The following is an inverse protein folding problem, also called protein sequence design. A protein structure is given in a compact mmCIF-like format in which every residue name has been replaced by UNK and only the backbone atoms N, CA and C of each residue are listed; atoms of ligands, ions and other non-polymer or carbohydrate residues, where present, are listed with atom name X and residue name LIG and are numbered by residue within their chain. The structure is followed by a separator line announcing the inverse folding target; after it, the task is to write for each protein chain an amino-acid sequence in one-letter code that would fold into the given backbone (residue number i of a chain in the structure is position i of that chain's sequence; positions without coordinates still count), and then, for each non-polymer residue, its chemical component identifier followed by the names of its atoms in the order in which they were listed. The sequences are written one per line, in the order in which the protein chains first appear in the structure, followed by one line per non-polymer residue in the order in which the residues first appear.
data_IF_831540212512
#
_entry.id   IF_831540212512
#
_cell.length_a   1.000
_cell.length_b   1.000
_cell.length_c   1.000
_cell.angle_alpha   90.00
_cell.angle_beta   90.00
_cell.angle_gamma   90.00
#
_symmetry.space_group_name_H-M   'P 1'
#
loop_
_entity.id
_entity.type
_entity.pdbx_description
1 polymer ?
#
# COMPACT_ATOMS: atom_id res chain seq x y z
N UNK A 1 4.53 -10.86 2.87
CA UNK A 1 3.72 -10.72 1.67
C UNK A 1 3.39 -10.05 0.89
N UNK A 2 3.47 -9.92 -0.84
CA UNK A 2 2.62 -9.01 -1.40
C UNK A 2 0.88 -8.45 -0.75
N UNK A 3 0.79 -7.29 -0.55
CA UNK A 3 -0.51 -7.62 0.20
C UNK A 3 -1.79 -7.15 -0.53
N UNK A 4 -1.34 -6.69 -2.13
CA UNK A 4 -2.03 -6.54 -3.12
C UNK A 4 -2.26 -8.03 -3.08
N UNK A 5 -3.54 -8.12 -3.64
CA UNK A 5 -3.98 -9.67 -4.01
C UNK A 5 -4.39 -9.16 -5.63
N UNK A 6 -3.74 -10.00 -6.43
CA UNK A 6 -4.39 -9.19 -8.23
C UNK A 6 -5.50 -10.56 -8.78
N UNK A 7 -6.43 -9.51 -8.93
CA UNK A 7 -7.95 -9.82 -9.58
C UNK A 7 -7.57 -9.15 -10.87
N UNK A 8 -8.57 -9.61 -11.79
CA UNK A 8 -8.39 -9.17 -13.09
C UNK A 8 -9.91 -8.31 -13.08
N UNK A 9 -10.69 -8.38 -12.08
CA UNK A 9 -12.20 -7.63 -12.41
C UNK A 9 -12.20 -6.94 -10.87
N UNK A 10 -11.23 -7.15 -9.57
CA UNK A 10 -10.84 -6.51 -8.66
C UNK A 10 -9.93 -5.33 -8.56
N UNK A 11 -10.15 -4.29 -8.01
CA UNK A 11 -9.53 -3.09 -8.24
C UNK A 11 -8.69 -2.60 -7.33
N UNK A 12 -9.26 -2.77 -6.29
CA UNK A 12 -8.54 -2.40 -4.83
C UNK A 12 -8.60 -3.96 -3.79
N UNK A 13 -8.50 -4.97 -4.14
CA UNK A 13 -8.43 -6.07 -3.07
C UNK A 13 -7.23 -6.47 -2.54
N UNK A 14 -6.64 -6.48 -1.24
CA UNK A 14 -5.89 -6.64 -0.95
C UNK A 14 -6.09 -7.06 1.11
N UNK A 15 -4.86 -7.91 1.22
CA UNK A 15 -4.65 -8.57 2.54
C UNK A 15 -4.07 -7.09 4.07
N UNK A 16 -4.94 -7.13 4.81
CA UNK A 16 -4.10 -6.11 6.32
C UNK A 16 -3.48 -6.72 7.26
N UNK A 17 -3.08 -7.95 6.88
CA UNK A 17 -1.92 -8.64 7.20
C UNK A 17 -0.84 -8.15 7.41
N UNK A 18 0.22 -8.44 8.34
CA UNK A 18 1.90 -7.79 8.17
C UNK A 18 2.05 -5.99 8.56
N UNK A 19 1.17 -5.21 9.08
CA UNK A 19 1.14 -4.31 9.30
C UNK A 19 2.04 -4.01 11.00
N UNK A 20 2.56 -3.27 11.08
CA UNK A 20 3.00 -3.76 12.71
C UNK A 20 2.40 -2.89 13.78
N UNK A 21 2.27 -3.69 14.95
CA UNK A 21 1.56 -3.04 15.54
C UNK A 21 2.20 -2.04 16.92
N UNK A 22 2.11 -1.39 17.70
CA UNK A 22 2.86 -0.34 18.70
C UNK A 22 3.42 -1.36 19.52
N UNK A 23 3.24 -2.78 19.94
CA UNK A 23 3.77 -3.75 20.98
C UNK A 23 4.92 -3.90 20.41
N UNK A 24 5.10 -4.57 19.08
CA UNK A 24 6.08 -5.39 18.34
C UNK A 24 5.70 -6.19 17.65
N UNK A 25 4.16 -6.53 17.89
CA UNK A 25 3.49 -7.66 17.24
C UNK A 25 2.92 -7.44 15.79
N UNK A 26 2.43 -8.57 14.67
CA UNK A 26 2.08 -7.96 13.53
C UNK A 26 0.32 -8.20 13.35
N UNK A 27 -0.44 -7.91 12.19
CA UNK A 27 -1.45 -7.90 11.96
C UNK A 27 -1.10 -9.22 11.14
N UNK A 28 -1.83 -10.88 11.23
CA UNK A 28 -1.56 -11.84 11.03
C UNK A 28 -2.38 -11.61 9.52
N UNK A 29 -1.40 -12.40 8.35
CA UNK A 29 -1.55 -12.20 7.64
C UNK A 29 -3.15 -13.54 7.20
N UNK A 30 -3.62 -12.92 6.11
CA UNK A 30 -4.89 -14.22 5.68
C UNK A 30 -5.83 -14.06 6.22
N UNK A 31 -6.29 -13.30 7.46
CA UNK A 31 -7.27 -13.13 8.17
C UNK A 31 -8.35 -12.20 7.68
N UNK A 32 -8.11 -11.13 7.47
CA UNK A 32 -8.77 -9.71 7.26
C UNK A 32 -8.08 -9.22 5.89
N UNK A 33 -8.85 -9.03 5.23
CA UNK A 33 -8.91 -8.33 3.73
C UNK A 33 -10.20 -7.27 3.22
N UNK A 34 -9.45 -6.76 2.88
CA UNK A 34 -10.30 -5.05 2.40
C UNK A 34 -10.66 -5.31 1.08
N UNK A 35 -11.48 -4.79 -0.01
CA UNK A 35 -11.84 -5.18 -1.17
C UNK A 35 -12.76 -3.73 -2.00
N UNK A 36 -12.75 -3.62 -2.92
CA UNK A 36 -13.96 -3.11 -3.99
C UNK A 36 -15.13 -4.04 -4.21
N UNK A 37 -15.87 -3.53 -4.65
CA UNK A 37 -17.45 -4.29 -4.92
C UNK A 37 -17.14 -5.49 -5.47
N UNK A 38 -17.39 -6.27 -4.44
CA UNK A 38 -17.24 -8.29 -4.61
C UNK A 38 -18.35 -8.59 -5.70
N UNK A 39 -19.28 -7.77 -5.99
CA UNK A 39 -20.49 -8.17 -7.31
C UNK A 39 -19.77 -7.94 -8.91
N UNK A 40 -18.72 -7.61 -8.80
CA UNK A 40 -17.85 -7.87 -9.80
C UNK A 40 -17.16 -9.37 -10.45
N UNK A 41 -16.90 -9.67 -9.40
CA UNK A 41 -16.83 -11.77 -9.62
C UNK A 41 -17.96 -12.34 -10.13
N UNK A 42 -17.32 -13.17 -11.04
CA UNK A 42 -18.04 -14.57 -11.67
C UNK A 42 -18.23 -15.50 -11.69
N UNK A 43 -19.07 -16.47 -10.61
CA UNK A 43 -18.82 -17.88 -10.82
C UNK A 43 -18.13 -18.62 -11.97
N UNK A 44 -17.07 -19.51 -11.34
CA UNK A 44 -16.61 -20.32 -12.27
C UNK A 44 -15.19 -19.80 -12.83
N UNK A 45 -14.78 -18.61 -12.69
CA UNK A 45 -13.86 -17.58 -13.38
C UNK A 45 -12.63 -17.91 -12.58
N UNK A 46 -11.40 -17.54 -12.96
CA UNK A 46 -9.98 -17.47 -12.07
C UNK A 46 -10.07 -16.70 -11.41
N UNK A 47 -10.31 -15.50 -11.23
CA UNK A 47 -11.19 -14.75 -10.22
C UNK A 47 -11.86 -15.18 -9.20
N UNK A 48 -12.86 -15.86 -8.98
CA UNK A 48 -13.79 -16.79 -8.18
C UNK A 48 -12.94 -17.88 -7.52
N UNK A 49 -12.34 -18.89 -8.50
CA UNK A 49 -11.16 -19.50 -7.53
C UNK A 49 -10.49 -18.94 -7.05
N UNK A 50 -9.89 -17.45 -7.39
CA UNK A 50 -8.90 -16.96 -6.22
C UNK A 50 -9.57 -16.39 -5.02
N UNK A 51 -10.70 -16.20 -5.02
CA UNK A 51 -11.36 -15.61 -4.12
C UNK A 51 -11.92 -16.72 -3.12
N UNK A 52 -12.11 -18.04 -3.20
CA UNK A 52 -12.66 -18.97 -2.72
C UNK A 52 -11.36 -19.33 -2.32
N UNK A 53 -9.66 -19.64 -2.58
CA UNK A 53 -8.68 -20.29 -1.42
C UNK A 53 -8.24 -18.92 -1.23
N UNK A 54 -8.73 -17.82 -1.11
CA UNK A 54 -8.43 -17.13 0.21
C UNK A 54 -8.98 -17.73 1.74
N UNK A 55 -10.20 -18.70 1.62
CA UNK A 55 -10.69 -19.15 2.59
C UNK A 55 -11.32 -18.30 3.33
N UNK A 56 -12.00 -17.03 2.90
CA UNK A 56 -13.04 -16.33 3.23
C UNK A 56 -14.33 -17.31 3.76
N UNK A 57 -14.73 -17.11 4.63
CA UNK A 57 -15.81 -16.91 6.00
C UNK A 57 -16.96 -16.27 6.08
N UNK A 58 -16.77 -15.09 5.68
CA UNK A 58 -17.71 -14.12 6.14
C UNK A 58 -16.91 -12.80 5.30
N UNK A 59 -18.10 -12.22 4.80
CA UNK A 59 -18.26 -11.46 3.71
C UNK A 59 -18.84 -9.85 4.26
N UNK A 60 -18.30 -8.86 4.69
CA UNK A 60 -19.33 -7.36 5.46
C UNK A 60 -19.50 -6.69 3.92
N UNK A 61 -20.77 -6.76 3.28
CA UNK A 61 -20.91 -5.48 2.55
C UNK A 61 -21.14 -3.94 3.08
N UNK A 62 -20.28 -2.95 2.63
CA UNK A 62 -20.53 -1.96 3.53
C UNK A 62 -21.69 -0.79 2.83
N UNK A 63 -21.88 -1.44 1.52
CA UNK A 63 -23.05 -0.44 0.69
C UNK A 63 -24.28 -0.59 1.41
N UNK A 64 -24.74 0.55 0.75
CA UNK A 64 -26.47 0.90 0.61
C UNK A 64 -26.90 -0.29 0.36
N UNK A 65 -28.21 -0.91 0.90
CA UNK A 65 -28.87 -1.63 0.03
C UNK A 65 -28.98 -1.48 -1.47
N UNK A 66 -29.70 -0.17 -1.90
CA UNK A 66 -30.03 -0.01 -2.83
C UNK A 66 -28.52 0.21 -3.90
N UNK A 67 -26.96 0.39 -3.43
CA UNK A 67 -25.79 -0.45 -4.28
C UNK A 67 -26.15 -1.60 -4.48
N UNK A 68 -26.10 -2.47 -3.77
CA UNK A 68 -25.80 -3.87 -3.40
C UNK A 68 -27.20 -4.41 -4.22
N UNK A 69 -28.56 -4.16 -4.84
CA UNK A 69 -29.40 -4.74 -5.18
C UNK A 69 -29.15 -4.00 -6.96
N UNK A 70 -28.90 -2.69 -7.11
CA UNK A 70 -28.28 -2.06 -8.40
C UNK A 70 -27.10 -2.52 -9.09
N UNK A 71 -26.09 -2.79 -8.23
CA UNK A 71 -24.72 -3.75 -8.83
C UNK A 71 -23.89 -4.90 -8.39
N UNK A 72 -25.46 -5.97 -7.85
CA UNK A 72 -24.91 -7.27 -7.45
C UNK A 72 -24.03 -7.29 -6.73
N UNK A 73 -24.73 -8.17 -5.60
CA UNK A 73 -23.79 -9.04 -4.41
C UNK A 73 -23.13 -10.09 -5.12
N UNK A 74 -22.10 -10.13 -3.69
CA UNK A 74 -21.23 -11.33 -4.22
C UNK A 74 -22.18 -12.52 -4.82
N UNK A 75 -21.35 -13.09 -5.92
CA UNK A 75 -22.31 -14.39 -5.85
C UNK A 75 -22.77 -15.30 -4.95
N UNK A 76 -23.82 -15.88 -4.58
CA UNK A 76 -23.95 -16.45 -3.33
C UNK A 76 -22.79 -17.77 -3.44
N UNK A 77 -22.95 -18.39 -1.78
CA UNK A 77 -21.65 -19.75 -2.00
C UNK A 77 -21.83 -19.97 -0.56
N UNK A 78 -21.57 -21.84 -0.35
CA UNK A 78 -22.06 -22.28 0.72
C UNK A 78 -20.44 -21.90 1.94
N UNK A 79 -19.91 -21.52 1.19
CA UNK A 79 -18.34 -21.42 1.81
C UNK A 79 -18.56 -20.78 2.85
N UNK A 80 -19.30 -19.19 2.87
CA UNK A 80 -19.01 -18.14 3.36
C UNK A 80 -20.37 -17.40 4.06
N UNK A 81 -20.53 -16.71 4.91
CA UNK A 81 -21.81 -15.89 5.18
C UNK A 81 -21.40 -14.82 4.82
N UNK A 82 -22.66 -14.22 4.17
CA UNK A 82 -22.98 -12.68 3.67
C UNK A 82 -23.56 -11.60 4.75
N UNK A 83 -23.19 -10.44 5.06
CA UNK A 83 -23.75 -9.99 5.82
C UNK A 83 -23.83 -8.51 5.36
N UNK A 84 -25.06 -7.84 5.03
CA UNK A 84 -25.24 -6.33 4.69
C UNK A 84 -24.81 -5.59 5.77
N UNK A 85 -24.23 -4.63 5.80
CA UNK A 85 -23.92 -3.76 7.55
C UNK A 85 -23.48 -2.26 6.72
N UNK A 86 -24.69 -1.20 6.21
CA UNK A 86 -24.44 -0.30 5.75
C UNK A 86 -24.61 0.96 6.71
N UNK A 87 -23.17 1.04 6.70
CA UNK A 87 -22.75 2.02 7.91
C UNK A 87 -22.57 3.55 7.57
N UNK A 88 -22.90 4.08 6.34
CA UNK A 88 -23.10 5.19 5.54
C UNK A 88 -24.88 5.29 5.77
N UNK A 89 -25.49 6.42 6.88
CA UNK A 89 -26.33 6.80 6.23
C UNK A 89 -27.17 8.00 5.12
N UNK A 90 -26.12 8.78 5.17
CA UNK A 90 -26.14 9.83 4.25
C UNK A 90 -25.37 10.12 2.91
N UNK A 91 -26.09 9.76 2.00
CA UNK A 91 -25.55 9.63 1.10
C UNK A 91 -24.90 10.55 -0.25
N UNK A 92 -23.79 10.88 -0.40
CA UNK A 92 -23.27 11.78 -1.49
C UNK A 92 -22.49 11.47 -2.49
N UNK A 93 -23.08 12.01 -3.71
CA UNK A 93 -22.68 12.14 -5.16
C UNK A 93 -21.36 12.87 -5.23
N UNK A 94 -20.36 11.95 -5.31
CA UNK A 94 -18.62 12.22 -5.25
C UNK A 94 -18.37 12.76 -6.82
N UNK A 95 -19.48 12.25 -8.09
CA UNK A 95 -19.05 12.50 -8.91
C UNK A 95 -19.54 13.74 -9.35
N UNK A 96 -20.23 14.50 -8.65
CA UNK A 96 -20.94 15.56 -9.20
C UNK A 96 -20.48 16.77 -8.71
N UNK A 97 -19.48 16.38 -7.45
CA UNK A 97 -18.27 17.69 -6.71
C UNK A 97 -18.30 18.22 -7.75
N UNK A 98 -17.60 19.81 -7.03
CA UNK A 98 -17.01 20.53 -8.29
C UNK A 98 -15.23 20.51 -7.65
N UNK A 99 -14.70 21.01 -9.19
CA UNK A 99 -13.01 21.18 -9.07
C UNK A 99 -12.39 21.52 -7.44
N UNK A 100 -13.71 22.76 -6.84
CA UNK A 100 -13.04 23.82 -5.76
C UNK A 100 -12.49 22.85 -4.02
N UNK A 101 -13.67 21.53 -4.73
CA UNK A 101 -13.90 21.02 -3.56
C UNK A 101 -12.42 20.45 -2.79
N UNK A 102 -11.81 20.46 -2.30
CA UNK A 102 -10.66 19.56 -1.62
C UNK A 102 -10.88 18.10 -1.06
N UNK A 103 -10.18 17.14 -1.45
CA UNK A 103 -10.81 15.92 -0.78
C UNK A 103 -10.40 16.00 0.45
N UNK A 104 -9.61 16.18 1.18
CA UNK A 104 -9.51 15.89 2.28
C UNK A 104 -10.59 16.70 3.58
N UNK A 105 -10.56 17.96 3.84
CA UNK A 105 -11.43 18.29 4.56
C UNK A 105 -13.52 17.42 4.32
N UNK A 106 -13.55 17.70 2.97
CA UNK A 106 -14.28 17.03 2.32
C UNK A 106 -15.04 16.19 2.89
N UNK A 107 -14.05 15.05 2.80
CA UNK A 107 -14.12 13.44 2.81
C UNK A 107 -14.41 12.93 4.24
N UNK A 108 -12.82 13.57 4.91
CA UNK A 108 -12.86 13.59 6.92
C UNK A 108 -13.83 14.05 7.32
N UNK A 109 -14.72 14.92 6.81
CA UNK A 109 -16.33 15.51 7.59
C UNK A 109 -16.70 14.04 7.11
N UNK A 110 -17.24 13.93 6.06
CA UNK A 110 -18.43 12.36 5.79
C UNK A 110 -17.59 11.34 6.54
N UNK A 111 -16.71 11.29 6.28
CA UNK A 111 -16.15 10.06 7.46
C UNK A 111 -17.08 10.11 9.03
N UNK A 112 -16.52 11.56 9.15
CA UNK A 112 -16.98 11.52 11.05
C UNK A 112 -18.73 11.76 10.69
N UNK A 113 -19.56 11.92 10.00
CA UNK A 113 -20.75 11.57 10.27
C UNK A 113 -21.04 10.15 10.06
N UNK A 114 -20.27 9.13 9.37
CA UNK A 114 -20.65 8.00 9.18
C UNK A 114 -20.00 7.46 10.78
N UNK A 115 -18.95 7.77 11.70
CA UNK A 115 -18.68 7.60 12.90
C UNK A 115 -20.24 8.15 13.78
N UNK A 116 -20.88 9.31 13.24
CA UNK A 116 -21.60 9.26 14.24
C UNK A 116 -22.95 9.02 14.32
N UNK A 117 -23.17 8.61 13.01
CA UNK A 117 -24.57 8.01 12.18
C UNK A 117 -24.89 6.39 12.24
N UNK A 118 -23.26 6.03 12.03
CA UNK A 118 -23.40 4.56 11.39
C UNK A 118 -22.89 3.78 12.46
N UNK A 119 -22.71 4.42 13.95
CA UNK A 119 -22.77 3.59 14.98
C UNK A 119 -23.49 2.31 14.91
N UNK A 120 -24.26 1.78 15.07
CA UNK A 120 -25.11 0.42 15.19
C UNK A 120 -24.51 -0.32 14.39
N UNK A 121 -24.30 -0.27 13.01
CA UNK A 121 -23.61 -0.62 11.93
C UNK A 121 -21.85 -1.03 12.17
N UNK A 122 -21.16 -0.12 12.38
CA UNK A 122 -20.03 -0.17 12.68
C UNK A 122 -19.85 -1.27 14.16
N UNK A 123 -20.60 -1.11 14.93
CA UNK A 123 -20.49 -1.78 15.87
C UNK A 123 -20.68 -3.14 16.03
N UNK A 124 -21.43 -3.41 15.05
CA UNK A 124 -21.95 -4.76 14.17
C UNK A 124 -20.57 -6.03 13.88
N UNK A 125 -20.89 -4.61 12.59
CA UNK A 125 -19.01 -4.82 12.04
C UNK A 125 -17.77 -5.15 12.57
N UNK A 126 -17.28 -4.56 13.46
CA UNK A 126 -16.57 -5.13 14.48
C UNK A 126 -16.45 -6.37 15.55
N UNK A 127 -17.88 -6.24 16.18
CA UNK A 127 -18.28 -7.46 16.79
C UNK A 127 -17.61 -8.84 15.61
N UNK A 128 -18.13 -8.97 14.63
CA UNK A 128 -18.05 -9.58 13.62
C UNK A 128 -16.67 -9.78 13.04
N UNK A 129 -15.47 -8.74 12.96
CA UNK A 129 -14.47 -8.85 12.93
C UNK A 129 -13.20 -9.63 13.79
N UNK A 130 -13.80 -9.24 15.38
CA UNK A 130 -13.53 -9.47 16.63
C UNK A 130 -14.01 -11.13 16.33
N UNK A 131 -14.74 -11.74 15.98
CA UNK A 131 -15.54 -13.10 16.42
C UNK A 131 -14.79 -13.83 15.29
N UNK A 132 -14.32 -12.93 13.96
CA UNK A 132 -13.25 -13.68 12.86
C UNK A 132 -12.34 -14.67 13.14
N UNK A 133 -12.73 -16.27 12.92
CA UNK A 133 -11.49 -17.49 13.59
C UNK A 133 -10.92 -17.49 12.05
N UNK A 134 -11.40 -17.17 11.04
CA UNK A 134 -11.12 -17.86 9.53
C UNK A 134 -11.00 -16.23 8.76
N UNK A 135 -10.80 -16.52 7.49
CA UNK A 135 -10.89 -15.21 6.45
C UNK A 135 -11.76 -14.09 6.12
N UNK A 136 -12.02 -13.33 6.40
CA UNK A 136 -13.37 -11.54 6.55
C UNK A 136 -12.91 -10.81 5.54
N UNK A 137 -13.36 -10.98 4.89
CA UNK A 137 -13.54 -9.71 4.03
C UNK A 137 -14.23 -8.91 4.36
N UNK A 138 -14.19 -7.20 4.19
CA UNK A 138 -15.14 -6.15 4.53
C UNK A 138 -15.10 -5.22 2.84
N UNK A 139 -16.15 -4.83 1.88
CA UNK A 139 -16.08 -4.25 1.13
C UNK A 139 -17.41 -3.03 0.75
N UNK A 140 -16.92 -2.14 -0.45
CA UNK A 140 -17.82 -1.07 -0.10
C UNK A 140 -17.73 -0.83 -1.88
N UNK A 141 -18.32 0.12 -2.85
CA UNK A 141 -18.15 -0.09 -3.73
C UNK A 141 -17.09 -0.13 -4.28
N UNK A 142 -16.43 1.49 -3.93
CA UNK A 142 -14.62 1.42 -4.48
C UNK A 142 -13.77 1.02 -3.50
N UNK A 143 -13.74 0.24 -2.53
CA UNK A 143 -13.15 -0.03 -1.05
C UNK A 143 -12.54 0.74 -0.67
N UNK A 144 -12.80 1.85 -0.75
CA UNK A 144 -12.14 3.76 -0.46
C UNK A 144 -12.33 4.08 0.56
N UNK A 145 -13.81 4.42 1.01
CA UNK A 145 -14.06 5.46 1.78
C UNK A 145 -14.43 4.74 2.95
N UNK A 146 -16.04 3.83 3.03
CA UNK A 146 -16.67 3.21 4.17
C UNK A 146 -15.45 2.12 4.42
N UNK A 147 -14.96 1.54 3.59
CA UNK A 147 -14.23 0.49 3.89
C UNK A 147 -12.70 0.96 4.37
N UNK A 148 -12.03 2.33 3.79
CA UNK A 148 -11.30 2.71 4.71
C UNK A 148 -11.47 3.43 5.58
N UNK A 149 -12.59 3.52 6.32
CA UNK A 149 -13.00 3.73 7.72
C UNK A 149 -12.95 2.88 8.18
N UNK A 150 -14.02 1.29 7.92
CA UNK A 150 -13.95 0.35 8.88
C UNK A 150 -12.45 0.25 9.10
N UNK A 151 -11.47 -0.22 7.87
CA UNK A 151 -10.17 -0.28 7.95
C UNK A 151 -9.36 0.36 9.26
N UNK A 152 -9.17 1.42 9.41
CA UNK A 152 -8.62 2.96 10.35
C UNK A 152 -9.11 2.43 11.48
N UNK A 153 -10.42 1.46 12.35
CA UNK A 153 -11.16 1.49 13.09
C UNK A 153 -10.47 0.30 13.66
N UNK A 154 -10.28 -0.74 12.83
CA UNK A 154 -10.31 -1.98 13.13
C UNK A 154 -8.21 -2.18 13.36
N UNK A 155 -7.73 -1.59 12.80
CA UNK A 155 -6.37 -1.39 12.53
C UNK A 155 -5.99 -0.35 13.92
N UNK A 156 -6.43 0.63 14.45
CA UNK A 156 -6.45 1.54 15.47
C UNK A 156 -6.46 0.61 16.67
N UNK A 157 -7.82 -0.40 16.81
CA UNK A 157 -8.12 -1.05 17.80
C UNK A 157 -6.72 -2.27 18.09
N UNK A 158 -6.13 -2.51 16.69
CA UNK A 158 -5.05 -3.61 17.18
C UNK A 158 -3.80 -3.16 17.76
N UNK A 159 -3.61 -1.16 17.77
CA UNK A 159 -2.52 -0.44 18.22
C UNK A 159 -1.79 -0.38 16.95
N UNK A 160 -2.17 -0.62 15.81
CA UNK A 160 -1.14 0.16 14.50
C UNK A 160 -1.20 1.29 14.31
N UNK A 161 0.13 2.42 14.12
CA UNK A 161 0.93 3.32 14.39
C UNK A 161 -0.12 4.31 12.75
N UNK A 162 -0.96 5.38 13.47
CA UNK A 162 -1.67 6.31 12.43
C UNK A 162 -0.93 6.45 11.36
N UNK A 163 0.29 6.49 11.18
CA UNK A 163 1.24 6.49 9.81
C UNK A 163 0.95 5.57 9.17
N UNK A 164 1.25 3.83 9.75
CA UNK A 164 0.50 3.21 8.78
C UNK A 164 -1.08 3.06 8.25
N UNK A 165 -1.60 3.22 9.55
CA UNK A 165 -3.31 3.48 8.72
C UNK A 165 -3.25 4.18 7.62
N UNK A 166 -2.54 5.44 7.69
CA UNK A 166 -3.10 6.49 6.82
C UNK A 166 -2.48 5.97 4.83
N UNK A 167 -0.75 5.20 5.32
CA UNK A 167 -0.32 4.72 4.19
C UNK A 167 -1.19 3.07 3.79
N UNK A 168 -2.06 2.65 4.69
CA UNK A 168 -2.67 1.56 4.28
C UNK A 168 -4.43 2.52 3.31
N UNK A 169 -4.29 3.43 3.70
CA UNK A 169 -5.74 4.47 2.95
C UNK A 169 -5.00 4.81 1.60
N UNK A 170 -3.95 5.43 1.44
CA UNK A 170 -3.43 5.61 0.34
C UNK A 170 -3.10 5.21 -0.39
N UNK A 171 -2.91 3.62 -0.29
CA UNK A 171 -2.90 2.50 -1.14
C UNK A 171 -4.10 2.25 -2.28
N UNK A 172 -4.92 3.08 -1.96
CA UNK A 172 -6.03 3.16 -2.88
C UNK A 172 -6.01 3.63 -4.13
N UNK A 173 -4.97 4.91 -4.37
CA UNK A 173 -4.43 5.46 -4.99
C UNK A 173 -4.01 4.83 -5.99
N UNK A 174 -3.44 3.37 -5.84
CA UNK A 174 -3.06 2.82 -7.15
C UNK A 174 -4.01 2.21 -8.10
N UNK A 175 -5.23 2.33 -7.26
CA UNK A 175 -6.60 1.88 -7.91
C UNK A 175 -7.37 2.88 -8.43
N UNK A 176 -7.11 4.36 -8.37
CA UNK A 176 -7.90 5.07 -9.06
C UNK A 176 -7.89 4.93 -10.27
N UNK A 177 -6.89 4.54 -11.24
CA UNK A 177 -7.47 4.96 -12.67
C UNK A 177 -7.92 3.65 -13.38
N UNK A 178 -8.22 2.61 -12.43
CA UNK A 178 -9.19 1.42 -12.94
C UNK A 178 -10.68 2.20 -12.46
N UNK A 179 -10.85 2.41 -11.30
CA UNK A 179 -12.01 2.75 -10.52
C UNK A 179 -12.84 3.93 -11.73
N UNK A 180 -11.77 4.50 -11.80
CA UNK A 180 -12.12 6.10 -12.90
C UNK A 180 -12.85 5.30 -14.12
N UNK A 181 -11.91 4.14 -14.89
CA UNK A 181 -12.09 3.38 -15.90
C UNK A 181 -13.78 2.75 -15.92
N UNK A 182 -14.09 1.90 -14.68
CA UNK A 182 -14.97 0.86 -14.23
C UNK A 182 -16.15 2.41 -14.51
N UNK A 183 -16.32 3.83 -13.77
CA UNK A 183 -17.11 4.47 -13.62
C UNK A 183 -17.70 4.91 -15.08
N UNK A 184 -16.46 5.37 -15.62
CA UNK A 184 -16.82 5.67 -17.18
C UNK A 184 -17.60 4.51 -18.31
N UNK A 185 -16.86 3.34 -18.21
CA UNK A 185 -17.67 2.51 -18.59
C UNK A 185 -19.16 2.19 -17.75
N UNK A 186 -19.69 2.46 -17.10
CA UNK A 186 -20.89 2.64 -16.47
C UNK A 186 -21.70 4.01 -16.65
N UNK A 187 -20.90 5.08 -17.15
CA UNK A 187 -21.96 5.82 -17.10
C UNK A 187 -21.39 6.11 -18.73
N UNK A 188 -21.67 5.54 -19.52
CA UNK A 188 -21.60 6.07 -20.97
C UNK A 188 -20.11 6.88 -21.52
N UNK A 189 -19.50 6.84 -20.77
CA UNK A 189 -17.80 7.18 -21.16
C UNK A 189 -17.88 8.81 -20.75
N UNK A 190 -19.00 9.47 -20.08
CA UNK A 190 -19.06 10.45 -19.16
C UNK A 190 -17.56 10.56 -18.16
N UNK A 191 -17.34 11.52 -18.09
CA UNK A 191 -16.16 12.00 -16.96
C UNK A 191 -16.72 12.08 -15.90
N UNK A 192 -16.42 12.00 -14.33
CA UNK A 192 -16.31 12.77 -13.24
C UNK A 192 -16.25 13.84 -13.31
N UNK A 193 -17.28 15.06 -12.34
CA UNK A 193 -16.89 16.41 -12.26
C UNK A 193 -15.85 16.75 -11.50
N UNK A 194 -15.71 16.17 -10.48
CA UNK A 194 -14.92 16.47 -9.59
C UNK A 194 -13.44 15.41 -9.61
N UNK A 195 -12.43 16.41 -10.25
CA UNK A 195 -10.81 15.53 -10.77
C UNK A 195 -10.48 14.62 -9.46
N UNK A 196 -10.76 14.98 -7.97
CA UNK A 196 -10.49 14.08 -6.93
C UNK A 196 -11.82 12.62 -6.87
N UNK A 197 -12.40 12.72 -7.78
CA UNK A 197 -12.85 11.20 -7.74
C UNK A 197 -12.28 9.89 -7.73
N UNK A 198 -12.41 8.89 -7.00
CA UNK A 198 -11.89 8.14 -6.76
C UNK A 198 -10.54 7.96 -6.04
N UNK A 199 -9.51 9.33 -5.80
CA UNK A 199 -8.79 9.48 -5.16
C UNK A 199 -8.55 9.37 -3.80
N UNK A 200 -7.85 8.82 -2.67
CA UNK A 200 -7.66 8.14 -1.54
C UNK A 200 -6.30 9.40 -1.27
N UNK A 201 -6.32 10.39 -1.24
CA UNK A 201 -5.16 11.32 -0.66
C UNK A 201 -4.62 11.18 0.99
N UNK A 202 -3.29 10.86 1.47
CA UNK A 202 -3.20 11.17 3.14
C UNK A 202 -4.10 11.89 3.77
N UNK A 203 -4.53 13.02 3.39
CA UNK A 203 -4.82 13.95 4.05
C UNK A 203 -6.24 13.33 4.56
N UNK A 204 -7.07 13.07 3.60
CA UNK A 204 -8.34 12.28 4.07
C UNK A 204 -8.53 11.73 5.42
N UNK A 205 -7.50 10.38 5.23
CA UNK A 205 -7.58 9.70 6.99
C UNK A 205 -6.99 10.31 8.05
N UNK A 206 -5.61 11.20 7.49
CA UNK A 206 -4.49 12.34 9.05
C UNK A 206 -6.50 13.35 9.11
N UNK A 207 -7.03 13.90 8.50
CA UNK A 207 -7.59 14.41 9.14
C UNK A 207 -8.90 14.11 9.83
N UNK A 208 -9.45 12.57 9.44
CA UNK A 208 -10.26 11.70 9.91
C UNK A 208 -10.41 11.26 11.42
N UNK A 209 -8.96 10.76 11.61
CA UNK A 209 -8.38 10.52 12.62
C UNK A 209 -7.98 11.54 13.53
N UNK A 210 -7.46 12.65 12.80
CA UNK A 210 -7.60 14.06 14.07
C UNK A 210 -9.19 14.07 14.44
N UNK A 211 -9.76 14.57 13.58
CA UNK A 211 -11.48 14.48 14.17
C UNK A 211 -11.52 13.97 15.01
N UNK A 212 -11.80 12.51 14.99
CA UNK A 212 -12.21 11.58 15.76
C UNK A 212 -11.32 11.47 17.32
N UNK A 213 -10.42 11.62 17.36
CA UNK A 213 -9.63 12.17 18.68
C UNK A 213 -10.18 13.74 19.08
N UNK A 214 -10.18 14.53 18.65
CA UNK A 214 -10.69 16.09 19.12
C UNK A 214 -11.98 15.73 19.27
N UNK A 215 -13.15 15.12 18.84
CA UNK A 215 -14.09 14.59 18.81
C UNK A 215 -14.10 14.20 20.59
N UNK A 216 -13.74 13.23 20.65
CA UNK A 216 -14.15 11.43 21.81
C UNK A 216 -13.19 11.29 22.45
N UNK A 217 -11.79 12.16 22.43
CA UNK A 217 -10.55 12.22 23.11
C UNK A 217 -9.79 10.56 22.60
N UNK A 218 -10.09 9.77 22.32
CA UNK A 218 -9.31 8.79 21.97
C UNK A 218 -10.22 7.68 20.43
N UNK A 219 -9.84 6.65 20.21
CA UNK A 219 -10.46 5.58 19.30
C UNK A 219 -11.74 4.76 20.53
N UNK A 220 -11.01 4.55 21.36
CA UNK A 220 -11.39 3.46 22.85
C UNK A 220 -12.67 4.33 22.98
N UNK A 221 -12.29 5.80 23.28
CA UNK A 221 -13.69 6.64 24.40
C UNK A 221 -14.60 6.87 23.26
N UNK A 222 -14.48 7.18 21.95
CA UNK A 222 -15.72 6.46 20.90
C UNK A 222 -16.21 5.26 20.89
N UNK A 223 -15.42 4.22 21.24
CA UNK A 223 -16.09 2.70 20.79
C UNK A 223 -16.83 2.56 22.12
N UNK A 224 -16.26 3.32 23.46
CA UNK A 224 -17.37 2.88 24.36
C UNK A 224 -18.37 4.08 24.60
N UNK A 225 -18.80 5.21 24.11
CA UNK A 225 -19.24 6.41 24.53
C UNK A 225 -20.16 6.20 23.11
N UNK A 226 -19.95 6.03 21.85
CA UNK A 226 -20.65 6.28 20.78
C UNK A 226 -21.30 4.86 20.20
N UNK A 227 -20.07 3.77 20.24
CA UNK A 227 -20.58 2.61 19.83
C UNK A 227 -21.45 1.57 21.17
N UNK A 228 -21.33 2.25 22.56
CA UNK A 228 -21.67 1.31 23.13
C UNK A 228 -20.92 -0.07 23.62
N UNK A 229 -19.69 0.04 23.14
CA UNK A 229 -19.11 -1.69 23.34
C UNK A 229 -17.91 -1.03 24.27
N UNK A 230 -17.97 -2.41 25.32
CA UNK A 230 -16.42 -2.09 25.93
C UNK A 230 -15.25 -2.25 25.34
N UNK A 231 -14.18 -1.05 25.21
CA UNK A 231 -13.43 -0.83 24.24
C UNK A 231 -12.27 -1.96 24.05
N UNK A 232 -12.22 -2.15 25.73
CA UNK A 232 -10.52 -2.83 25.81
C UNK A 232 -10.90 -4.18 25.90
N UNK A 233 -12.33 -4.82 26.23
CA UNK A 233 -12.59 -6.18 25.70
C UNK A 233 -12.66 -6.52 24.30
N UNK A 234 -13.31 -5.84 23.34
CA UNK A 234 -13.03 -5.61 21.68
C UNK A 234 -11.85 -5.93 21.27
N UNK A 235 -10.57 -4.81 22.12
CA UNK A 235 -9.18 -4.71 21.43
C UNK A 235 -8.58 -5.91 21.94
N UNK A 236 -8.64 -6.51 23.12
CA UNK A 236 -8.03 -7.38 23.85
C UNK A 236 -8.33 -8.68 22.66
N UNK A 237 -9.76 -8.80 22.32
CA UNK A 237 -10.54 -9.83 21.45
C UNK A 237 -9.85 -9.88 20.10
N UNK A 238 -9.85 -8.38 19.83
CA UNK A 238 -9.08 -8.23 18.01
C UNK A 238 -7.83 -8.29 18.02
N UNK A 239 -7.23 -8.18 19.17
CA UNK A 239 -6.06 -8.65 19.29
C UNK A 239 -5.23 -10.01 18.89
N UNK A 240 -6.18 -10.51 20.20
CA UNK A 240 -5.69 -12.19 20.06
C UNK A 240 -6.14 -12.96 18.94
N UNK A 241 -7.50 -12.23 18.05
CA UNK A 241 -7.49 -13.17 16.83
C UNK A 241 -6.80 -12.49 15.82
N UNK A 242 -6.38 -11.43 15.98
CA UNK A 242 -5.65 -11.18 14.65
C UNK A 242 -4.57 -10.63 14.80
N UNK A 243 -3.65 -10.84 16.07
CA UNK A 243 -2.30 -9.92 16.07
C UNK A 243 -1.57 -11.57 16.13
N UNK A 244 -0.36 -11.85 15.75
CA UNK A 244 1.14 -12.78 15.61
C UNK A 244 2.32 -12.18 16.16
N UNK A 245 3.23 -12.62 16.98
CA UNK A 245 4.46 -12.13 17.24
C UNK A 245 4.88 -11.73 16.01
N UNK A 246 5.76 -11.21 16.28
CA UNK A 246 6.92 -10.65 14.88
C UNK A 246 7.27 -12.03 15.12
N UNK A 247 8.27 -12.29 13.93
CA UNK A 247 9.10 -13.43 13.51
C UNK A 247 10.66 -13.43 14.44
N UNK A 248 10.92 -14.44 15.29
CA UNK A 248 12.00 -14.44 15.71
C UNK A 248 13.39 -14.10 15.40
N UNK A 249 13.27 -14.65 14.45
CA UNK A 249 14.37 -15.00 13.48
C UNK A 249 14.19 -13.71 12.77
N UNK A 250 15.54 -12.85 11.89
CA UNK A 250 14.90 -12.59 10.43
C UNK A 250 14.78 -13.60 9.11
N UNK A 251 13.89 -13.50 8.19
CA UNK A 251 13.65 -14.41 7.30
C UNK A 251 14.88 -14.28 6.54
N UNK A 252 15.43 -15.60 5.64
CA UNK A 252 16.27 -15.35 4.90
C UNK A 252 15.81 -14.80 3.85
N UNK A 253 16.82 -13.88 2.70
CA UNK A 253 16.16 -13.09 1.66
C UNK A 253 16.72 -14.09 0.62
N UNK A 254 16.57 -14.36 0.26
CA UNK A 254 16.39 -15.28 -1.34
C UNK A 254 16.14 -13.85 -2.35
N UNK A 255 17.08 -14.24 -3.62
CA UNK A 255 16.77 -13.32 -4.51
C UNK A 255 16.87 -13.96 -6.27
N UNK A 256 16.34 -13.41 -7.40
CA UNK A 256 16.14 -13.69 -8.52
C UNK A 256 16.25 -12.45 -9.53
N UNK A 257 17.19 -12.51 -10.49
CA UNK A 257 16.41 -11.86 -11.49
C UNK A 257 15.23 -11.74 -12.22
N UNK A 258 15.09 -10.48 -12.31
CA UNK A 258 13.23 -9.91 -12.83
C UNK A 258 13.81 -10.67 -14.21
N UNK A 259 12.28 -11.04 -14.85
CA UNK A 259 12.04 -10.95 -15.93
C UNK A 259 11.29 -10.08 -16.33
N UNK A 260 10.84 -10.53 -17.85
CA UNK A 260 9.74 -9.44 -18.23
C UNK A 260 8.16 -9.32 -17.40
N UNK A 261 7.68 -10.64 -17.86
CA UNK A 261 6.71 -11.19 -16.77
C UNK A 261 6.35 -10.17 -15.29
N UNK A 262 7.79 -10.35 -14.84
CA UNK A 262 7.50 -9.57 -13.46
C UNK A 262 7.69 -7.46 -13.71
N UNK A 263 7.73 -7.36 -15.02
CA UNK A 263 7.30 -6.28 -14.88
C UNK A 263 6.50 -5.04 -13.71
N UNK A 264 4.81 -6.05 -14.05
CA UNK A 264 3.82 -5.27 -13.34
C UNK A 264 4.30 -5.40 -11.43
N UNK A 265 4.85 -6.45 -11.07
CA UNK A 265 5.54 -6.29 -9.89
C UNK A 265 6.29 -5.35 -9.48
N UNK A 266 7.38 -4.76 -10.17
CA UNK A 266 7.93 -3.68 -10.56
C UNK A 266 7.43 -2.72 -10.29
N UNK A 267 6.54 -2.34 -11.13
CA UNK A 267 5.79 -1.05 -11.18
C UNK A 267 4.89 -0.82 -9.75
N UNK A 268 4.20 -1.57 -9.22
CA UNK A 268 3.80 -1.99 -7.97
C UNK A 268 4.49 -1.50 -6.77
N UNK A 269 5.55 -2.04 -6.75
CA UNK A 269 6.28 -1.92 -5.79
C UNK A 269 6.92 -0.44 -5.66
N UNK A 270 7.33 0.40 -7.20
CA UNK A 270 8.24 1.31 -6.68
C UNK A 270 6.94 2.34 -6.73
N UNK A 271 5.84 2.44 -7.29
CA UNK A 271 4.23 2.96 -6.83
C UNK A 271 3.84 2.78 -5.33
N UNK A 272 4.22 1.67 -4.49
CA UNK A 272 4.04 1.56 -3.27
C UNK A 272 4.77 2.20 -2.30
N UNK A 273 6.18 1.91 -3.11
CA UNK A 273 7.32 2.98 -2.17
C UNK A 273 7.05 4.80 -2.31
N UNK A 274 6.61 5.07 -3.38
CA UNK A 274 6.38 6.37 -3.70
C UNK A 274 5.21 6.99 -3.18
N UNK A 275 4.03 6.41 -2.91
CA UNK A 275 2.90 6.43 -1.82
C UNK A 275 3.55 6.20 -0.99
N UNK A 276 3.83 5.70 -0.35
CA UNK A 276 4.98 5.50 1.05
C UNK A 276 5.50 6.95 1.43
N UNK A 277 6.14 7.33 0.74
CA UNK A 277 7.11 8.93 0.84
C UNK A 277 6.36 10.34 0.65
N UNK A 278 5.17 10.12 -0.16
CA UNK A 278 4.74 10.98 -0.09
C UNK A 278 3.95 11.01 1.18
N UNK A 279 3.55 10.32 1.67
CA UNK A 279 2.51 9.90 2.67
C UNK A 279 2.88 10.61 4.17
N UNK A 280 4.49 10.92 4.04
CA UNK A 280 5.28 11.15 4.85
C UNK A 280 6.03 12.55 4.20
N UNK A 281 5.72 13.21 3.45
CA UNK A 281 6.30 14.43 3.17
C UNK A 281 7.58 14.70 2.35
N UNK A 282 7.84 13.27 2.13
CA UNK A 282 9.09 13.21 1.31
C UNK A 282 8.71 13.10 -0.39
N UNK A 283 9.19 14.17 -1.19
CA UNK A 283 8.77 14.27 -2.34
C UNK A 283 10.07 13.60 -3.24
N UNK A 284 10.20 12.51 -3.60
CA UNK A 284 11.49 11.96 -4.61
C UNK A 284 10.87 11.23 -5.44
N UNK A 285 9.89 10.01 -5.65
CA UNK A 285 8.71 9.77 -6.53
C UNK A 285 7.87 10.02 -6.64
N UNK A 286 7.39 9.74 -8.12
CA UNK A 286 5.53 9.76 -7.93
C UNK A 286 5.25 8.34 -8.36
N UNK A 287 4.26 8.21 -8.36
CA UNK A 287 3.27 6.86 -8.42
C UNK A 287 3.08 7.03 -9.79
N UNK A 288 3.14 6.05 -10.89
CA UNK A 288 2.89 5.86 -12.37
C UNK A 288 3.84 6.43 -13.31
N UNK A 289 5.35 7.05 -12.55
CA UNK A 289 6.06 7.26 -13.23
C UNK A 289 7.34 6.60 -13.73
N UNK A 290 6.96 5.49 -14.06
CA UNK A 290 7.98 4.12 -14.34
C UNK A 290 6.76 3.37 -14.82
N UNK A 291 7.05 2.87 -16.24
CA UNK A 291 5.94 2.23 -16.53
C UNK A 291 6.38 0.01 -16.87
N UNK A 292 5.73 -0.49 -16.93
CA UNK A 292 6.49 -1.70 -17.43
C UNK A 292 7.20 -1.99 -17.98
N UNK A 293 7.47 -0.80 -19.60
CA UNK A 293 7.99 -0.88 -20.75
C UNK A 293 9.48 -0.35 -20.22
N UNK A 294 9.58 0.67 -19.10
CA UNK A 294 10.75 0.97 -18.15
C UNK A 294 11.35 -0.08 -18.08
N UNK A 295 10.72 -0.80 -17.18
CA UNK A 295 11.44 -2.43 -16.64
C UNK A 295 11.88 -3.20 -17.38
N UNK A 296 11.12 -3.49 -18.20
CA UNK A 296 11.24 -4.64 -19.29
C UNK A 296 12.42 -4.00 -20.04
N UNK A 297 13.17 -2.95 -20.44
CA UNK A 297 14.28 -2.29 -21.33
C UNK A 297 15.52 -2.30 -19.88
N UNK A 298 14.62 -1.99 -18.79
CA UNK A 298 15.97 -2.11 -17.94
C UNK A 298 16.46 -3.35 -17.66
N UNK A 299 15.68 -4.41 -18.02
CA UNK A 299 16.24 -5.77 -17.64
C UNK A 299 16.76 -6.29 -19.19
N UNK A 300 17.04 -5.45 -20.39
CA UNK A 300 17.78 -5.84 -21.42
C UNK A 300 19.68 -5.29 -21.40
N UNK A 301 19.23 -3.73 -20.62
CA UNK A 301 20.30 -2.84 -21.04
C UNK A 301 21.21 -3.16 -19.48
N UNK A 302 20.76 -3.49 -18.55
CA UNK A 302 20.99 -4.12 -17.12
C UNK A 302 21.04 -5.43 -16.34
N UNK A 303 20.55 -4.86 -14.95
CA UNK A 303 19.87 -6.50 -14.50
C UNK A 303 18.91 -5.24 -13.88
N UNK A 304 17.79 -6.12 -13.41
CA UNK A 304 17.09 -5.83 -12.66
C UNK A 304 16.69 -7.45 -11.92
N UNK A 305 16.56 -6.72 -10.29
CA UNK A 305 16.45 -7.86 -9.29
C UNK A 305 15.75 -8.07 -8.13
N UNK A 306 14.48 -8.81 -8.09
CA UNK A 306 13.91 -9.33 -7.52
C UNK A 306 13.98 -10.06 -5.51
N UNK A 307 13.78 -9.65 -4.44
CA UNK A 307 14.24 -10.09 -3.75
C UNK A 307 13.19 -10.49 -2.84
N UNK A 308 13.37 -11.87 -2.61
CA UNK A 308 11.94 -11.78 -1.24
C UNK A 308 12.35 -12.88 0.23
N UNK A 309 10.96 -12.52 0.97
CA UNK A 309 11.15 -13.17 2.37
C UNK A 309 9.90 -13.59 2.76
N UNK A 310 9.53 -14.83 3.06
CA UNK A 310 9.31 -16.47 3.23
C UNK A 310 8.28 -16.05 1.56
N UNK A 311 8.62 -16.45 0.70
CA UNK A 311 8.30 -16.40 -0.41
C UNK A 311 7.46 -15.34 -1.28
N UNK A 312 7.53 -14.08 -0.28
CA UNK A 312 7.05 -12.47 -1.04
C UNK A 312 7.96 -11.53 -0.64
N UNK A 313 7.43 -10.90 -2.36
CA UNK A 313 8.25 -9.82 -2.34
C UNK A 313 8.79 -8.92 -1.18
N UNK A 314 9.84 -8.91 -0.63
CA UNK A 314 10.70 -8.28 -0.05
C UNK A 314 10.93 -6.54 -0.82
N UNK A 315 11.62 -6.94 -1.82
CA UNK A 315 12.00 -5.43 -2.10
C UNK A 315 12.82 -5.81 -3.54
N UNK A 316 13.04 -4.78 -4.30
CA UNK A 316 13.51 -4.83 -5.68
C UNK A 316 14.79 -4.12 -5.91
N UNK A 317 15.85 -4.11 -6.65
CA UNK A 317 16.70 -3.00 -6.99
C UNK A 317 17.35 -3.29 -8.62
N UNK A 318 18.23 -2.04 -8.92
CA UNK A 318 18.66 -2.34 -10.57
C UNK A 318 20.34 -2.42 -10.56
N UNK A 319 20.96 -2.78 -11.11
CA UNK A 319 21.73 -2.68 -10.78
C UNK A 319 22.43 -2.71 -12.61
N UNK A 320 23.11 -1.28 -12.65
CA UNK A 320 24.18 -0.91 -14.11
C UNK A 320 25.10 -1.12 -14.23
N UNK A 321 25.73 -1.38 -15.41
CA UNK A 321 27.58 -1.19 -16.02
C UNK A 321 27.80 -0.14 -16.05
N UNK A 322 26.85 0.61 -16.53
CA UNK A 322 27.32 2.37 -16.70
C UNK A 322 26.38 3.21 -16.79
N UNK A 323 26.53 4.36 -16.30
CA UNK A 323 25.64 5.57 -15.93
C UNK A 323 26.31 6.59 -16.15
N UNK A 324 26.45 7.25 -17.23
CA UNK A 324 26.77 8.38 -17.71
C UNK A 324 26.31 9.54 -17.54
N UNK A 325 24.81 9.71 -17.28
CA UNK A 325 24.04 10.27 -17.17
C UNK A 325 24.35 11.01 -15.85
N UNK A 326 24.10 10.11 -15.05
CA UNK A 326 24.61 10.96 -13.48
C UNK A 326 26.12 11.10 -13.29
N UNK A 327 27.08 9.94 -13.35
CA UNK A 327 28.47 10.15 -13.42
C UNK A 327 29.33 10.61 -14.26
N UNK A 328 28.91 11.35 -15.67
CA UNK A 328 29.67 11.46 -16.66
C UNK A 328 30.43 10.40 -16.98
N UNK A 329 31.27 10.42 -18.11
CA UNK A 329 32.64 9.21 -18.52
C UNK A 329 33.13 8.48 -17.46
N UNK A 330 33.22 7.45 -17.49
CA UNK A 330 34.23 6.82 -16.01
C UNK A 330 34.60 5.49 -16.96
N UNK A 331 35.40 5.08 -16.15
CA UNK A 331 36.25 3.54 -16.37
C UNK A 331 35.07 2.48 -16.36
N UNK A 332 35.28 1.70 -16.90
CA UNK A 332 34.67 0.58 -16.49
C UNK A 332 34.76 -0.59 -14.86
N UNK A 333 34.92 0.29 -14.02
CA UNK A 333 35.72 0.05 -12.79
C UNK A 333 34.47 -0.47 -11.71
N UNK A 334 33.71 0.05 -11.90
CA UNK A 334 32.08 0.22 -11.08
C UNK A 334 31.28 -0.59 -11.58
N UNK A 335 30.00 -0.97 -10.72
CA UNK A 335 28.46 -1.42 -10.81
C UNK A 335 27.98 -0.17 -10.05
N UNK A 336 27.07 -0.12 -10.98
CA UNK A 336 25.80 1.37 -10.40
C UNK A 336 24.44 0.48 -9.62
N UNK A 337 24.04 1.43 -8.63
CA UNK A 337 22.93 0.61 -7.71
C UNK A 337 22.00 1.20 -7.81
N UNK A 338 20.73 1.43 -8.77
CA UNK A 338 19.98 2.07 -8.72
C UNK A 338 18.27 1.56 -8.06
N UNK A 339 17.48 2.56 -7.84
CA UNK A 339 15.99 2.11 -7.46
C UNK A 339 16.28 0.53 -6.41
N UNK A 340 17.13 1.17 -5.31
CA UNK A 340 16.93 -0.19 -4.39
C UNK A 340 15.38 0.38 -3.10
N UNK A 341 14.81 -0.53 -3.41
CA UNK A 341 12.97 -0.16 -2.88
C UNK A 341 13.08 -1.42 -2.29
N UNK A 342 12.40 -1.04 -1.23
CA UNK A 342 11.83 -2.15 0.14
C UNK A 342 10.24 -1.81 -0.29
N UNK A 343 9.66 -3.72 -0.16
CA UNK A 343 7.96 -3.44 0.13
C UNK A 343 7.63 -2.99 1.43
N UNK A 344 6.70 -1.51 1.67
CA UNK A 344 7.16 -0.81 3.31
C UNK A 344 6.47 -2.00 3.49
N UNK A 345 6.48 -1.64 5.39
CA UNK A 345 5.87 -2.62 6.37
C UNK A 345 5.90 -3.52 6.45
N UNK A 346 6.12 -4.53 5.46
CA UNK A 346 6.07 -5.88 5.41
C UNK A 346 7.28 -6.68 4.98
N UNK A 347 8.01 -5.52 4.51
CA UNK A 347 9.33 -6.15 4.51
C UNK A 347 10.04 -6.30 5.52
N UNK A 348 11.36 -7.30 5.80
CA UNK A 348 11.79 -7.34 7.27
C UNK A 348 12.75 -6.25 7.35
N UNK A 349 13.08 -5.81 8.84
CA UNK A 349 13.84 -4.49 9.34
C UNK A 349 14.97 -5.33 8.59
N UNK A 350 16.05 -3.91 7.76
CA UNK A 350 17.58 -4.48 7.28
C UNK A 350 17.28 -4.76 6.14
N UNK A 351 16.20 -5.23 4.87
CA UNK A 351 16.06 -5.98 4.02
C UNK A 351 17.06 -4.61 3.34
N UNK A 352 16.54 -3.46 2.96
CA UNK A 352 17.38 -2.68 2.10
C UNK A 352 19.13 -2.79 2.15
N UNK A 353 19.67 -3.03 3.44
CA UNK A 353 21.00 -3.23 3.56
C UNK A 353 21.79 -4.76 2.81
N UNK A 354 20.52 -5.90 3.13
CA UNK A 354 21.02 -7.31 2.59
C UNK A 354 20.86 -7.07 1.01
N UNK A 355 19.73 -6.84 0.87
CA UNK A 355 19.80 -6.17 -0.99
C UNK A 355 20.59 -5.44 -1.59
N UNK A 356 21.39 -4.26 -0.78
CA UNK A 356 22.73 -3.51 -1.41
C UNK A 356 24.17 -4.19 -1.47
N UNK A 357 24.20 -5.19 0.14
CA UNK A 357 25.05 -5.89 0.01
C UNK A 357 25.35 -7.14 -0.96
N UNK A 358 24.08 -7.68 -1.32
CA UNK A 358 23.77 -8.73 -2.71
C UNK A 358 24.38 -7.53 -4.30
N UNK A 359 24.50 -7.00 -3.94
CA UNK A 359 24.45 -5.80 -4.92
C UNK A 359 25.77 -5.62 -5.20
N UNK A 360 26.65 -5.11 -4.05
CA UNK A 360 27.98 -4.80 -3.98
C UNK A 360 28.79 -6.28 -4.29
N UNK A 361 28.66 -7.92 -3.70
CA UNK A 361 29.04 -8.73 -3.99
C UNK A 361 28.89 -9.14 -5.32
N UNK A 362 27.51 -8.95 -6.49
CA UNK A 362 27.57 -9.13 -7.56
C UNK A 362 28.81 -8.47 -8.29
N UNK A 363 29.01 -7.11 -8.01
CA UNK A 363 29.84 -6.00 -8.61
C UNK A 363 31.26 -6.35 -8.67
N UNK A 364 31.66 -6.84 -7.32
CA UNK A 364 32.90 -7.27 -7.24
C UNK A 364 33.19 -9.12 -7.78
N UNK A 365 32.04 -10.49 -7.86
CA UNK A 365 32.18 -11.03 -8.74
C UNK A 365 32.27 -11.16 -10.42
N UNK A 366 31.87 -9.50 -10.67
CA UNK A 366 32.16 -8.76 -11.87
C UNK A 366 33.48 -8.51 -12.40
N UNK A 367 34.30 -8.24 -11.07
CA UNK A 367 35.75 -7.94 -11.32
C UNK A 367 35.70 -6.49 -11.05
N UNK A 368 34.51 -5.58 -10.71
CA UNK A 368 34.74 -4.62 -10.68
C UNK A 368 35.12 -4.09 -9.18
N UNK A 369 36.15 -3.14 -9.02
CA UNK A 369 36.48 -2.93 -7.44
C UNK A 369 35.57 -1.52 -6.60
N UNK A 370 34.78 -0.81 -7.48
CA UNK A 370 33.54 0.06 -6.44
C UNK A 370 32.28 -0.24 -7.19
N UNK A 371 31.23 -0.08 -6.31
CA UNK A 371 30.01 0.47 -6.27
C UNK A 371 29.70 1.81 -6.13
N UNK A 372 29.01 2.20 -7.02
CA UNK A 372 28.46 3.64 -7.10
C UNK A 372 27.21 3.73 -7.17
N UNK A 373 26.46 4.32 -6.35
CA UNK A 373 24.99 5.48 -6.38
C UNK A 373 24.67 6.69 -6.83
N UNK A 374 23.75 7.14 -6.46
CA UNK A 374 23.38 8.36 -6.56
C UNK A 374 21.70 8.53 -5.32
N UNK A 375 21.88 9.71 -4.65
CA UNK A 375 20.73 9.51 -4.00
C UNK A 375 20.05 11.25 -4.48
N UNK A 376 18.75 11.82 -3.57
CA UNK A 376 18.39 13.12 -3.40
C UNK A 376 19.15 14.08 -2.69
N UNK A 377 20.13 14.86 -3.08
CA UNK A 377 20.71 15.96 -2.56
C UNK A 377 19.75 16.02 -1.06
N UNK A 378 18.75 16.71 -1.33
CA UNK A 378 17.92 17.05 -0.28
C UNK A 378 17.47 16.30 1.12
N UNK A 379 17.95 14.82 0.27
CA UNK A 379 17.22 13.61 1.64
C UNK A 379 18.70 13.11 2.68
N UNK A 380 18.68 13.49 3.31
CA UNK A 380 19.83 13.39 4.69
C UNK A 380 19.91 12.17 5.26
N UNK A 381 18.48 11.70 4.93
CA UNK A 381 18.35 10.09 5.87
C UNK A 381 18.85 8.97 5.12
N UNK A 382 18.56 9.67 3.62
CA UNK A 382 19.11 8.57 2.59
C UNK A 382 20.61 8.70 2.83
N UNK A 383 21.37 9.93 2.42
CA UNK A 383 22.66 10.18 2.76
C UNK A 383 23.27 9.24 3.94
N UNK A 384 22.76 9.26 5.38
CA UNK A 384 23.52 9.18 6.14
C UNK A 384 23.28 7.58 6.40
N UNK A 385 22.26 6.99 5.81
CA UNK A 385 21.90 5.47 4.89
C UNK A 385 23.62 5.14 4.38
N UNK A 386 23.19 5.42 3.18
CA UNK A 386 24.55 5.03 2.34
C UNK A 386 26.03 5.34 3.29
N UNK A 387 26.50 6.60 3.49
CA UNK A 387 27.08 6.58 4.52
C UNK A 387 27.59 5.62 5.62
N UNK A 388 26.65 5.04 6.15
CA UNK A 388 26.58 3.75 7.45
C UNK A 388 26.77 2.80 6.51
N UNK A 389 26.71 2.52 5.24
CA UNK A 389 27.21 1.60 4.65
C UNK A 389 28.63 1.34 4.31
N UNK A 390 29.48 2.67 4.39
CA UNK A 390 30.57 2.46 4.15
C UNK A 390 30.53 3.16 2.58
N UNK A 391 29.80 3.89 2.30
CA UNK A 391 30.16 4.67 0.95
C UNK A 391 30.59 6.00 1.45
N UNK A 392 31.39 6.67 0.71
CA UNK A 392 31.69 8.13 0.53
C UNK A 392 31.15 9.05 -0.58
N UNK A 393 31.54 10.13 0.27
CA UNK A 393 30.68 11.59 -0.80
C UNK A 393 31.77 11.64 -1.99
N UNK A 394 31.49 11.78 -3.23
CA UNK A 394 32.69 12.21 -4.26
C UNK A 394 32.46 12.78 -4.93
N UNK A 395 30.61 13.70 -5.23
CA UNK A 395 30.60 14.61 -5.78
C UNK A 395 29.01 15.16 -5.69
N UNK A 396 28.58 16.03 -6.57
CA UNK A 396 26.99 16.29 -6.67
C UNK A 396 27.10 16.60 -8.29
N UNK A 397 25.62 15.91 -8.71
CA UNK A 397 24.95 16.79 -9.77
C UNK A 397 23.59 17.53 -9.78
N UNK A 398 23.66 18.91 -10.05
CA UNK A 398 22.91 19.51 -10.34
C UNK A 398 22.05 19.66 -10.75
N UNK A 399 21.94 18.49 -12.03
CA UNK A 399 20.62 18.09 -12.86
C UNK A 399 20.78 17.18 -13.41
N UNK A 400 19.80 16.00 -12.84
CA UNK A 400 19.63 14.96 -13.85
C UNK A 400 18.52 14.89 -14.43
N UNK A 401 18.22 15.05 -15.81
CA UNK A 401 16.96 14.96 -15.91
C UNK A 401 16.35 13.55 -16.13
N UNK A 402 15.28 12.98 -15.13
CA UNK A 402 14.91 12.13 -14.82
C UNK A 402 13.97 11.68 -15.44
N UNK A 403 13.19 12.12 -16.59
CA UNK A 403 12.69 12.07 -18.02
C UNK A 403 10.98 12.34 -17.16
N UNK A 404 11.28 13.03 -16.43
CA UNK A 404 9.39 13.04 -15.72
C UNK A 404 9.11 14.63 -14.86
N UNK A 405 9.99 15.09 -14.43
CA UNK A 405 9.89 16.14 -13.89
C UNK A 405 11.03 17.18 -13.93
N UNK A 406 10.87 18.65 -12.81
CA UNK A 406 12.04 19.66 -12.72
C UNK A 406 13.19 18.87 -12.26
N UNK A 407 14.75 19.62 -12.91
CA UNK A 407 16.01 18.80 -12.57
C UNK A 407 16.07 19.10 -11.32
N UNK A 408 16.22 18.18 -10.63
CA UNK A 408 16.90 17.62 -9.09
C UNK A 408 18.44 17.42 -8.84
N UNK A 409 18.77 17.86 -7.81
CA UNK A 409 20.37 17.40 -7.72
C UNK A 409 20.46 16.18 -6.51
N UNK A 410 21.39 15.84 -6.93
CA UNK A 410 21.74 14.33 -6.72
C UNK A 410 23.27 14.41 -5.60
N UNK A 411 23.68 13.83 -4.85
CA UNK A 411 25.08 13.32 -4.10
C UNK A 411 25.39 11.85 -4.89
N UNK A 412 26.89 12.14 -5.65
CA UNK A 412 27.10 10.80 -5.64
C UNK A 412 28.22 10.18 -5.06
N UNK A 413 27.92 9.09 -4.33
CA UNK A 413 28.58 8.07 -3.50
C UNK A 413 29.29 6.89 -4.20
N UNK A 414 29.87 6.13 -3.59
CA UNK A 414 30.94 5.46 -4.12
C UNK A 414 31.63 4.55 -2.51
N UNK A 415 31.82 3.31 -3.21
CA UNK A 415 32.45 2.29 -1.91
C UNK A 415 33.25 1.79 -2.99
N UNK A 416 34.57 1.27 -2.22
CA UNK A 416 35.43 0.77 -2.91
C UNK A 416 35.53 -1.04 -2.16
N UNK A 417 35.09 -1.85 -3.29
CA UNK A 417 34.97 -3.34 -2.92
C UNK A 417 36.43 -3.85 -2.73
N UNK A 418 36.39 -5.14 -1.47
CA UNK A 418 37.36 -5.28 -1.00
C UNK A 418 37.60 -6.94 -1.67
#
# INVERSE_FOLDING_TARGET
MDRHIPFETLHNFRDLGGYPAADGQRVRAGRLFRADSLGKLRPDSPDWDRFLALGVRTVIDLRHPWEADARGRIPEHDSFTYRNLSIEHRPYNQAALTPDVDPGPYLSARFMEVAEDGAEEIAAALELVADAKEGLVFHCASGKDRTGQLAALVLGLLGVPDEVIIEDFTLTELATGALLADWRARNGGRSPVWPSFARAPESVMRLFLKALRDRYGSLEAYVTGTLGMDAQALSATLRATLLEPAPATRPELTHRRAEPRDAPVLVRLRDTAALWQLARGIEQWQPGEKTEAHFVDRMREGEVWLAYADGAVAGAWELWWDDPAAWGPRPADAGYVHRLMTTPHTAPPGTGRRMLARAESRIAAAGRPYARLDCLSANPRLRAYYESAGYTVVGEQRAKEGGSGSPYAVTLLEKRLG
#
